data_IF_891601135023
#
_entry.id   IF_891601135023
#
_cell.length_a   1.000
_cell.length_b   1.000
_cell.length_c   1.000
_cell.angle_alpha   90.00
_cell.angle_beta   90.00
_cell.angle_gamma   90.00
#
_symmetry.space_group_name_H-M   'P 1'
#
loop_
_entity.id
_entity.type
_entity.pdbx_description
1 polymer ?
#
# COMPACT_ATOMS: atom_id res chain seq x y z
N UNK A 1 5.87 -11.32 33.35
CA UNK A 1 5.93 -10.77 31.48
C UNK A 1 5.17 -12.07 30.82
N UNK A 2 4.16 -12.06 30.14
CA UNK A 2 4.05 -13.24 29.27
C UNK A 2 4.67 -13.27 28.40
N UNK A 3 4.81 -14.64 28.27
CA UNK A 3 5.85 -15.45 26.96
C UNK A 3 5.37 -14.98 25.76
N UNK A 4 3.94 -14.68 25.31
CA UNK A 4 3.86 -13.81 24.04
C UNK A 4 4.64 -12.50 23.72
N UNK A 5 4.28 -11.62 25.16
CA UNK A 5 4.94 -10.51 24.47
C UNK A 5 6.05 -10.18 24.64
N UNK A 6 7.29 -11.56 25.24
CA UNK A 6 8.60 -11.66 24.79
C UNK A 6 9.00 -12.20 23.60
N UNK A 7 7.71 -12.84 23.13
CA UNK A 7 8.05 -13.53 21.83
C UNK A 7 7.85 -12.22 20.30
N UNK A 8 6.79 -11.61 20.48
CA UNK A 8 6.30 -10.17 20.22
C UNK A 8 7.79 -9.54 19.73
N UNK A 9 8.30 -9.31 21.55
CA UNK A 9 9.89 -7.82 21.24
C UNK A 9 10.95 -8.88 20.50
N UNK A 10 11.08 -9.97 20.47
CA UNK A 10 12.09 -10.73 19.87
C UNK A 10 12.02 -10.47 18.84
N UNK A 11 10.88 -11.10 18.29
CA UNK A 11 10.57 -11.21 16.60
C UNK A 11 10.85 -9.50 16.47
N UNK A 12 10.10 -8.41 16.49
CA UNK A 12 10.37 -6.88 16.59
C UNK A 12 11.59 -6.36 16.10
N UNK A 13 12.26 -7.00 17.33
CA UNK A 13 13.67 -6.49 17.82
C UNK A 13 14.49 -6.78 16.23
N UNK A 14 14.33 -8.66 16.02
CA UNK A 14 14.94 -9.12 15.04
C UNK A 14 14.76 -8.75 13.67
N UNK A 15 13.32 -8.15 13.32
CA UNK A 15 13.57 -7.32 12.28
C UNK A 15 13.63 -5.89 12.05
N UNK A 16 13.70 -5.21 12.95
CA UNK A 16 14.08 -3.92 13.37
C UNK A 16 15.40 -3.74 12.74
N UNK A 17 16.55 -4.83 13.02
CA UNK A 17 17.90 -4.91 12.73
C UNK A 17 17.99 -4.57 11.65
N UNK A 18 17.34 -5.73 10.40
CA UNK A 18 17.21 -5.71 9.37
C UNK A 18 16.83 -4.49 8.33
N UNK A 19 15.68 -3.80 9.13
CA UNK A 19 15.45 -2.60 8.63
C UNK A 19 14.00 -1.79 9.37
N UNK A 20 13.57 -1.62 8.02
CA UNK A 20 12.02 -1.34 8.20
C UNK A 20 10.97 -2.38 8.02
N UNK A 21 10.05 -1.96 9.70
CA UNK A 21 9.30 -2.91 10.01
C UNK A 21 7.81 -2.23 9.64
N UNK A 22 6.72 -2.94 9.62
CA UNK A 22 5.47 -2.63 9.39
C UNK A 22 4.44 -3.06 10.80
N UNK A 23 4.21 -2.43 11.80
CA UNK A 23 3.35 -3.08 13.29
C UNK A 23 1.76 -3.29 12.97
N UNK A 24 0.97 -4.01 13.07
CA UNK A 24 -0.28 -3.84 12.97
C UNK A 24 -0.87 -4.10 14.29
N UNK A 25 -1.74 -2.97 14.49
CA UNK A 25 -2.63 -3.19 15.85
C UNK A 25 -3.60 -2.59 15.66
N UNK A 26 -4.68 -2.81 16.97
CA UNK A 26 -6.13 -2.41 17.33
C UNK A 26 -5.62 -1.46 17.67
N UNK A 27 -6.09 -0.08 17.37
CA UNK A 27 -6.02 1.53 18.15
C UNK A 27 -6.22 1.60 19.21
N UNK A 28 -7.95 0.94 19.00
CA UNK A 28 -8.69 0.99 20.05
C UNK A 28 -8.50 0.23 21.39
N UNK A 29 -7.81 -0.66 21.45
CA UNK A 29 -7.19 -1.30 22.61
C UNK A 29 -6.67 -0.43 23.73
N UNK A 30 -6.78 -0.82 25.06
CA UNK A 30 -6.52 0.30 26.33
C UNK A 30 -5.03 0.51 26.07
N UNK A 31 -4.39 1.15 26.71
CA UNK A 31 -3.13 1.79 26.59
C UNK A 31 -2.51 2.24 25.46
N UNK A 32 -3.06 2.13 24.55
CA UNK A 32 -2.58 2.37 23.03
C UNK A 32 -2.99 3.94 22.93
N UNK A 33 -1.52 4.40 22.25
CA UNK A 33 -1.41 5.98 22.48
C UNK A 33 -1.16 6.59 20.98
N UNK A 34 -2.16 7.46 20.18
CA UNK A 34 -2.23 7.88 18.33
C UNK A 34 -2.88 8.62 18.41
N UNK A 35 -2.51 9.60 17.45
CA UNK A 35 -3.29 10.45 16.99
C UNK A 35 -5.00 10.37 16.78
N UNK A 36 -5.87 11.15 17.51
CA UNK A 36 -7.27 11.22 17.73
C UNK A 36 -8.10 10.70 16.69
N UNK A 37 -7.59 11.01 15.15
CA UNK A 37 -8.35 10.72 14.09
C UNK A 37 -8.10 8.95 14.07
N UNK A 38 -6.90 8.48 14.39
CA UNK A 38 -7.03 6.76 14.58
C UNK A 38 -7.07 5.82 15.33
N UNK A 39 -7.59 6.36 16.38
CA UNK A 39 -7.89 5.90 17.77
C UNK A 39 -9.20 4.91 17.52
N UNK A 40 -10.02 5.45 16.09
CA UNK A 40 -11.40 3.79 16.25
C UNK A 40 -10.47 2.74 14.94
N UNK A 41 -9.34 2.88 14.71
CA UNK A 41 -8.70 2.35 13.71
C UNK A 41 -8.68 0.38 14.44
N UNK A 42 -9.44 -0.40 13.82
CA UNK A 42 -9.28 -1.69 14.07
C UNK A 42 -8.17 -2.45 13.62
N UNK A 43 -7.83 -2.12 12.34
CA UNK A 43 -6.14 -2.47 12.02
C UNK A 43 -5.63 -1.28 11.42
N UNK A 44 -4.85 -0.28 12.57
CA UNK A 44 -3.77 0.18 12.44
C UNK A 44 -2.46 -0.45 11.73
N UNK A 45 -2.09 0.35 11.22
CA UNK A 45 -0.59 -0.01 10.35
C UNK A 45 0.57 1.38 10.70
N UNK A 46 1.62 0.78 11.02
CA UNK A 46 2.67 1.63 12.01
C UNK A 46 4.16 1.30 11.11
N UNK A 47 4.39 2.16 10.38
CA UNK A 47 5.73 2.04 9.71
C UNK A 47 7.02 2.25 11.17
N UNK A 48 8.06 1.43 11.64
CA UNK A 48 9.11 1.50 12.85
C UNK A 48 10.39 1.38 12.06
N UNK A 49 11.30 2.20 12.47
CA UNK A 49 13.09 1.95 11.99
C UNK A 49 13.78 2.71 12.84
N UNK A 50 14.62 2.15 12.84
CA UNK A 50 15.82 3.09 14.05
C UNK A 50 16.29 3.88 12.95
N UNK A 51 16.58 4.20 11.94
CA UNK A 51 16.73 5.14 10.75
C UNK A 51 15.93 6.44 10.91
N UNK A 52 14.74 6.69 11.58
CA UNK A 52 13.43 7.49 11.49
C UNK A 52 14.09 8.39 12.84
N UNK A 53 13.89 10.16 12.22
CA UNK A 53 14.42 10.83 13.28
C UNK A 53 12.94 11.53 13.17
N UNK A 54 13.05 11.62 14.93
CA UNK A 54 13.55 11.85 15.87
C UNK A 54 13.78 9.71 15.96
N UNK A 55 15.50 9.77 16.39
CA UNK A 55 15.52 8.08 16.97
C UNK A 55 15.37 7.40 17.98
N UNK A 56 14.26 8.01 18.16
CA UNK A 56 13.36 7.66 19.70
C UNK A 56 12.21 6.56 19.96
N UNK A 57 13.05 5.47 18.60
CA UNK A 57 11.81 4.03 19.03
C UNK A 57 12.77 3.28 20.06
N UNK A 58 11.86 3.36 21.12
CA UNK A 58 11.59 2.36 22.53
C UNK A 58 10.89 0.76 22.16
N UNK A 59 12.01 0.05 22.28
CA UNK A 59 10.87 -1.57 22.50
C UNK A 59 11.06 -1.74 24.24
N UNK A 60 9.68 -1.50 24.61
CA UNK A 60 10.37 -2.14 26.67
C UNK A 60 9.82 -3.66 26.32
N UNK A 61 9.16 -4.02 27.77
CA UNK A 61 8.58 -5.28 28.28
C UNK A 61 6.78 -4.84 28.26
N UNK A 62 6.94 -3.57 28.37
CA UNK A 62 5.22 -3.23 28.19
C UNK A 62 4.57 -2.84 26.84
N UNK A 63 5.31 -2.74 25.95
CA UNK A 63 4.95 -2.47 24.22
C UNK A 63 6.38 -1.30 23.70
N UNK A 64 5.63 -0.89 22.22
CA UNK A 64 6.74 0.15 21.46
C UNK A 64 6.48 1.62 22.33
N UNK A 65 7.14 2.53 21.83
CA UNK A 65 7.30 3.70 22.16
C UNK A 65 8.17 4.98 21.14
N UNK A 66 7.40 5.30 20.30
CA UNK A 66 8.36 6.23 19.15
C UNK A 66 7.54 7.26 18.41
N UNK A 67 7.85 8.57 17.90
CA UNK A 67 7.25 9.22 17.38
C UNK A 67 7.48 9.40 16.37
N UNK A 68 6.49 9.07 15.34
CA UNK A 68 6.00 9.26 14.35
C UNK A 68 5.28 10.74 13.48
N UNK A 69 5.59 10.52 12.17
CA UNK A 69 4.84 11.37 11.65
C UNK A 69 3.58 11.00 10.72
N UNK A 70 2.61 11.77 11.29
CA UNK A 70 1.12 11.71 10.81
C UNK A 70 0.74 12.97 9.92
N UNK A 71 0.87 13.38 8.77
CA UNK A 71 0.46 13.98 7.58
C UNK A 71 1.19 15.06 7.82
N UNK A 72 2.08 15.28 8.39
CA UNK A 72 3.20 16.30 8.70
C UNK A 72 3.44 16.50 9.60
N UNK A 73 2.40 16.33 11.23
CA UNK A 73 2.98 16.38 12.31
C UNK A 73 3.24 15.00 13.23
N UNK A 74 4.18 15.84 13.82
CA UNK A 74 4.63 14.70 14.87
C UNK A 74 3.58 14.18 15.79
N UNK A 75 3.87 13.03 16.45
CA UNK A 75 3.06 12.63 17.68
C UNK A 75 3.91 11.46 17.91
N UNK A 76 3.87 11.40 19.22
CA UNK A 76 4.72 10.32 19.93
C UNK A 76 3.39 9.43 20.50
N UNK A 77 3.76 7.89 19.66
CA UNK A 77 2.68 6.83 19.82
C UNK A 77 3.00 6.04 20.92
N UNK A 78 2.43 4.95 21.49
CA UNK A 78 2.66 3.75 22.41
C UNK A 78 1.96 2.78 21.72
N UNK A 79 2.39 1.73 21.89
CA UNK A 79 1.59 0.62 21.84
C UNK A 79 2.11 -0.51 22.72
N UNK A 80 1.15 -1.22 23.80
CA UNK A 80 0.89 -2.19 24.27
C UNK A 80 1.24 -3.32 23.76
N UNK A 81 1.60 -4.25 23.85
CA UNK A 81 1.80 -5.75 23.46
C UNK A 81 0.90 -6.36 22.87
N UNK A 82 0.04 -6.29 23.51
CA UNK A 82 -1.79 -6.79 23.59
C UNK A 82 -2.69 -6.11 22.72
N UNK A 83 -2.26 -4.64 22.30
CA UNK A 83 -2.75 -4.25 21.10
C UNK A 83 -2.46 -4.69 19.73
N UNK A 84 -0.66 -5.17 19.73
CA UNK A 84 -0.20 -5.75 18.47
C UNK A 84 -0.63 -7.18 18.12
N UNK A 85 -0.72 -7.25 16.95
CA UNK A 85 -1.57 -8.66 16.55
C UNK A 85 -1.04 -9.06 15.38
N UNK A 86 0.04 -8.53 14.36
CA UNK A 86 1.13 -8.42 13.77
C UNK A 86 2.40 -7.59 13.50
N UNK A 87 3.46 -8.43 12.86
CA UNK A 87 4.57 -7.75 12.68
C UNK A 87 5.21 -8.24 11.55
N UNK A 88 5.40 -7.41 10.01
CA UNK A 88 5.89 -7.60 8.92
C UNK A 88 7.23 -6.82 8.51
N UNK A 89 8.22 -7.67 8.63
CA UNK A 89 9.46 -7.01 8.06
C UNK A 89 9.07 -6.42 6.66
N UNK A 90 9.61 -5.41 6.00
CA UNK A 90 9.48 -4.64 4.98
C UNK A 90 10.88 -5.45 4.06
N UNK A 91 11.94 -5.64 4.45
CA UNK A 91 13.03 -6.04 3.91
C UNK A 91 12.86 -7.50 3.56
N UNK A 92 12.66 -8.38 4.72
CA UNK A 92 12.95 -9.50 4.37
C UNK A 92 11.46 -10.40 4.01
N UNK A 93 10.27 -9.35 4.15
CA UNK A 93 8.75 -10.09 3.66
C UNK A 93 8.50 -11.25 4.71
N UNK A 94 8.63 -11.02 6.12
CA UNK A 94 8.37 -12.18 6.71
C UNK A 94 7.35 -11.91 7.69
N UNK A 95 6.57 -12.51 7.98
CA UNK A 95 5.37 -12.02 8.21
C UNK A 95 4.81 -12.84 9.82
N UNK A 96 4.51 -12.15 10.99
CA UNK A 96 4.32 -13.31 12.08
C UNK A 96 3.08 -12.09 12.54
N UNK A 97 1.87 -13.23 12.54
CA UNK A 97 0.74 -13.01 13.15
C UNK A 97 0.44 -13.01 14.38
N UNK A 98 -0.45 -12.72 15.49
CA UNK A 98 -0.84 -13.58 16.29
C UNK A 98 -2.03 -13.11 16.37
N UNK A 99 -3.07 -14.71 16.45
CA UNK A 99 -4.31 -13.88 15.94
C UNK A 99 -4.94 -14.24 17.27
N UNK A 100 -4.65 -14.24 18.80
CA UNK A 100 -5.19 -14.08 19.71
C UNK A 100 -5.51 -12.95 19.87
N UNK A 101 -4.69 -11.99 19.64
CA UNK A 101 -4.60 -10.07 20.04
C UNK A 101 -5.65 -9.44 18.72
N UNK A 102 -5.74 -9.68 17.81
CA UNK A 102 -6.37 -9.69 16.84
C UNK A 102 -7.78 -9.40 16.63
N UNK A 103 -8.55 -8.11 16.52
CA UNK A 103 -9.67 -7.94 16.17
C UNK A 103 -10.89 -8.98 15.88
N UNK A 104 -11.66 -9.21 16.77
CA UNK A 104 -13.00 -9.88 16.15
C UNK A 104 -13.35 -10.59 14.76
N UNK A 105 -13.33 -8.63 14.09
CA UNK A 105 -13.66 -8.28 12.76
C UNK A 105 -13.13 -8.47 12.04
N UNK A 106 -11.41 -8.90 11.87
CA UNK A 106 -10.40 -9.38 11.02
C UNK A 106 -10.25 -10.48 11.19
N UNK A 107 -11.09 -11.34 12.18
CA UNK A 107 -10.89 -13.19 12.48
C UNK A 107 -12.14 -13.64 11.49
N UNK A 108 -13.15 -12.42 11.36
CA UNK A 108 -14.25 -13.02 10.56
C UNK A 108 -14.40 -13.27 9.19
N UNK A 109 -13.39 -12.30 8.37
CA UNK A 109 -13.03 -12.14 6.99
C UNK A 109 -12.53 -13.22 6.89
N UNK A 110 -13.54 -14.25 5.83
CA UNK A 110 -13.21 -15.78 5.41
C UNK A 110 -12.20 -15.28 4.52
N UNK A 111 -11.09 -16.15 4.11
CA UNK A 111 -9.56 -15.91 3.53
C UNK A 111 -10.11 -15.69 2.56
N UNK A 112 -9.72 -14.94 1.54
CA UNK A 112 -9.79 -14.76 -0.11
C UNK A 112 -10.16 -16.02 -0.74
N UNK A 113 -11.12 -16.42 -1.18
CA UNK A 113 -11.03 -17.64 -1.80
C UNK A 113 -10.65 -17.24 -2.95
N UNK A 114 -9.36 -17.72 -3.25
CA UNK A 114 -8.71 -17.38 -4.62
C UNK A 114 -10.12 -18.33 -5.93
N UNK A 115 -10.81 -16.89 -5.88
CA UNK A 115 -11.98 -17.25 -6.98
C UNK A 115 -11.25 -16.86 -8.56
N UNK A 116 -10.84 -18.56 -8.63
CA UNK A 116 -9.85 -18.41 -9.63
C UNK A 116 -10.89 -17.62 -10.87
N UNK A 117 -10.06 -16.40 -11.32
CA UNK A 117 -10.60 -15.54 -12.05
C UNK A 117 -10.95 -16.50 -13.25
N UNK A 118 -12.12 -17.34 -13.70
CA UNK A 118 -12.64 -18.05 -14.40
C UNK A 118 -12.83 -16.18 -15.20
N UNK A 119 -12.21 -15.85 -16.10
CA UNK A 119 -12.51 -15.61 -17.37
C UNK A 119 -13.23 -16.20 -18.41
N UNK A 120 -14.90 -16.14 -17.87
CA UNK A 120 -15.51 -16.14 -18.28
C UNK A 120 -16.39 -15.63 -19.43
N UNK A 121 -14.96 -15.44 -21.06
CA UNK A 121 -15.29 -14.13 -22.15
C UNK A 121 -17.23 -14.68 -21.99
N UNK A 122 -18.04 -13.65 -22.07
CA UNK A 122 -19.42 -14.27 -22.67
C UNK A 122 -19.16 -14.37 -24.05
N UNK A 123 -19.93 -15.42 -24.81
CA UNK A 123 -19.93 -15.73 -26.13
C UNK A 123 -20.69 -14.81 -26.75
N UNK A 124 -19.72 -14.07 -28.12
CA UNK A 124 -19.89 -13.40 -28.82
C UNK A 124 -21.11 -13.78 -29.51
N UNK A 125 -22.19 -14.00 -29.91
CA UNK A 125 -23.05 -14.14 -30.46
C UNK A 125 -22.46 -14.10 -31.52
N UNK A 126 -22.40 -14.61 -32.57
CA UNK A 126 -22.00 -14.66 -34.20
C UNK A 126 -23.50 -13.90 -34.68
N UNK A 127 -23.77 -13.01 -35.01
CA UNK A 127 -24.67 -12.95 -36.42
C UNK A 127 -24.29 -13.12 -37.16
N UNK A 128 -24.87 -14.04 -37.96
CA UNK A 128 -24.50 -14.11 -39.45
C UNK A 128 -24.99 -13.37 -40.22
N UNK A 129 -23.91 -12.54 -40.85
CA UNK A 129 -24.12 -11.54 -41.94
C UNK A 129 -24.30 -11.58 -43.18
N UNK A 130 -25.53 -11.55 -43.40
CA UNK A 130 -26.23 -12.01 -44.42
C UNK A 130 -25.72 -10.94 -46.21
N UNK A 131 -24.62 -12.12 -47.07
CA UNK A 131 -24.29 -11.33 -47.74
C UNK A 131 -24.77 -10.90 -49.03
N UNK A 132 -25.21 -9.53 -48.92
CA UNK A 132 -25.57 -8.84 -50.35
C UNK A 132 -24.89 -8.58 -50.76
N UNK A 133 -24.43 -9.17 -52.08
CA UNK A 133 -23.86 -8.60 -53.17
C UNK A 133 -24.08 -7.13 -54.13
N UNK A 134 -23.63 -6.27 -53.82
CA UNK A 134 -24.18 -5.35 -55.11
C UNK A 134 -23.38 -4.91 -55.69
N UNK A 135 -23.17 -5.06 -56.87
CA UNK A 135 -21.99 -5.03 -57.41
C UNK A 135 -22.37 -3.34 -58.43
N UNK A 136 -21.53 -2.57 -58.42
CA UNK A 136 -21.56 -1.32 -59.18
C UNK A 136 -20.30 -0.19 -59.09
N UNK A 137 -19.52 -0.38 -59.92
CA UNK A 137 -18.71 0.22 -60.71
C UNK A 137 -18.44 1.76 -60.71
N UNK A 138 -16.87 1.89 -60.82
CA UNK A 138 -16.47 3.26 -61.55
C UNK A 138 -16.65 4.63 -61.69
N UNK A 139 -15.32 5.04 -61.34
CA UNK A 139 -14.92 6.55 -62.06
C UNK A 139 -15.00 7.31 -60.77
N UNK A 140 -13.85 8.06 -60.76
CA UNK A 140 -13.03 8.77 -61.74
C UNK A 140 -11.87 9.96 -61.28
N UNK A 141 -11.13 9.88 -60.97
CA UNK A 141 -10.32 11.28 -61.18
C UNK A 141 -10.23 11.99 -59.85
N UNK A 142 -8.89 12.23 -59.53
CA UNK A 142 -8.17 13.34 -59.36
C UNK A 142 -8.47 14.76 -59.19
N UNK A 143 -7.12 15.21 -58.35
CA UNK A 143 -5.86 16.00 -58.00
C UNK A 143 -5.48 16.46 -56.35
N UNK A 144 -4.55 16.29 -56.70
CA UNK A 144 -3.37 17.32 -56.53
C UNK A 144 -3.69 18.62 -55.86
N UNK A 145 -2.69 19.29 -54.89
CA UNK A 145 -2.63 20.34 -54.53
C UNK A 145 -2.44 20.05 -53.00
N UNK A 146 -0.14 19.74 -52.33
CA UNK A 146 0.65 20.60 -52.60
C UNK A 146 0.09 21.74 -51.29
N UNK A 147 0.82 21.56 -50.59
CA UNK A 147 1.78 22.49 -49.75
C UNK A 147 1.80 22.85 -48.50
N UNK A 148 2.67 23.26 -47.54
CA UNK A 148 3.35 23.93 -46.64
C UNK A 148 3.13 23.80 -45.73
N UNK A 149 3.60 23.31 -44.49
CA UNK A 149 4.54 24.32 -43.44
C UNK A 149 4.14 25.15 -42.25
N UNK A 150 4.47 24.60 -41.21
CA UNK A 150 4.60 25.13 -40.05
C UNK A 150 5.00 24.74 -38.89
N UNK A 151 6.26 24.72 -38.93
CA UNK A 151 7.07 24.27 -37.76
C UNK A 151 6.79 24.76 -36.13
N UNK A 152 7.30 23.58 -35.29
CA UNK A 152 7.23 23.29 -34.19
C UNK A 152 8.29 24.30 -33.34
N UNK A 153 8.17 24.51 -32.13
CA UNK A 153 9.50 24.49 -31.47
C UNK A 153 9.45 24.14 -30.20
N UNK A 154 9.82 22.97 -29.92
CA UNK A 154 10.07 21.99 -28.71
C UNK A 154 10.74 23.51 -27.64
N UNK A 155 10.07 23.89 -26.96
CA UNK A 155 10.72 24.30 -25.52
C UNK A 155 10.84 23.36 -24.40
N UNK A 156 12.14 23.17 -24.36
CA UNK A 156 12.54 22.71 -23.12
C UNK A 156 13.03 23.59 -21.73
N UNK A 157 12.48 23.17 -21.10
CA UNK A 157 13.06 24.02 -19.94
C UNK A 157 14.18 23.78 -19.23
N UNK A 158 15.18 24.97 -19.40
CA UNK A 158 16.64 24.81 -18.73
C UNK A 158 16.44 24.44 -17.35
N UNK A 159 17.33 23.62 -16.75
CA UNK A 159 17.43 23.57 -15.36
C UNK A 159 18.90 24.98 -14.83
N UNK A 160 18.62 26.00 -13.92
CA UNK A 160 19.83 26.78 -14.23
C UNK A 160 19.76 26.40 -12.54
N UNK A 161 21.56 26.10 -12.65
CA UNK A 161 21.80 25.82 -11.34
C UNK A 161 22.16 26.86 -10.84
N UNK A 162 21.98 27.07 -9.58
CA UNK A 162 22.05 28.07 -8.58
C UNK A 162 23.21 27.74 -7.75
N UNK A 163 24.41 28.26 -7.64
CA UNK A 163 25.83 27.54 -7.12
C UNK A 163 26.25 29.14 -6.33
N UNK A 164 26.39 28.85 -4.93
CA UNK A 164 26.89 29.76 -3.77
C UNK A 164 26.69 28.59 -2.84
#
# INVERSE_FOLDING_TARGET
MDDRSSEKKDRLLAALERGLVMVHLDARRPGVLVPPELRCESHLRLHLSYKFVPPDLSVGDWGIRSTLSFSGKRFTVAVPWSALFAITSKVTHEFWMFPEDMPTELTQIPPPTLRAAAHTRPPLAVRPVSLREVNGEMNGERKSGEAEDGDTPRGRPHLRLIKS
#
